data_IF_464167397126
#
_entry.id   IF_464167397126
#
_cell.length_a   1.000
_cell.length_b   1.000
_cell.length_c   1.000
_cell.angle_alpha   90.00
_cell.angle_beta   90.00
_cell.angle_gamma   90.00
#
_symmetry.space_group_name_H-M   'P 1'
#
loop_
_entity.id
_entity.type
_entity.pdbx_description
1 polymer ?
#
# COMPACT_ATOMS: atom_id res chain seq x y z
N UNK A 1 17.69 -4.57 18.88
CA UNK A 1 17.34 -3.48 17.80
C UNK A 1 15.68 -3.65 17.75
N UNK A 2 14.88 -2.41 17.29
CA UNK A 2 13.54 -2.38 17.57
C UNK A 2 12.90 -2.36 16.06
N UNK A 3 11.99 -3.54 16.10
CA UNK A 3 11.25 -3.72 15.22
C UNK A 3 10.73 -2.48 14.41
N UNK A 4 10.74 -2.64 13.05
CA UNK A 4 9.70 -1.47 12.30
C UNK A 4 8.95 -1.92 11.33
N UNK A 5 7.62 -1.34 11.52
CA UNK A 5 6.32 -1.97 10.08
C UNK A 5 5.99 -1.30 10.08
N UNK A 6 5.85 -0.15 8.86
CA UNK A 6 4.97 0.65 8.53
C UNK A 6 4.06 0.22 7.44
N UNK A 7 2.96 0.46 7.62
CA UNK A 7 1.73 0.07 6.28
C UNK A 7 1.61 1.47 5.53
N UNK A 8 1.57 1.37 4.45
CA UNK A 8 0.86 2.24 3.54
C UNK A 8 -0.13 2.18 2.76
N UNK A 9 -1.13 2.66 3.23
CA UNK A 9 -2.61 1.93 2.69
C UNK A 9 -3.34 3.60 1.99
N UNK A 10 -4.85 2.97 1.64
CA UNK A 10 -5.29 4.06 0.30
C UNK A 10 -5.87 3.23 -0.65
N UNK A 11 -7.05 3.77 -1.35
CA UNK A 11 -7.89 2.94 -2.05
C UNK A 11 -7.02 2.37 -3.45
N UNK A 12 -7.13 2.44 -4.43
CA UNK A 12 -6.56 2.07 -6.19
C UNK A 12 -6.31 3.38 -6.49
N UNK A 13 -4.94 3.14 -7.12
CA UNK A 13 -4.83 5.07 -7.56
C UNK A 13 -4.05 5.78 -6.95
N UNK A 14 -3.80 5.75 -5.34
CA UNK A 14 -3.24 6.63 -4.54
C UNK A 14 -1.66 6.76 -4.92
N UNK A 15 -1.40 5.85 -5.16
CA UNK A 15 0.50 5.85 -5.34
C UNK A 15 1.23 5.29 -3.75
N UNK A 16 0.59 4.09 -3.47
CA UNK A 16 1.15 3.06 -2.48
C UNK A 16 2.78 2.68 -2.71
N UNK A 17 2.45 1.80 -3.63
CA UNK A 17 3.78 1.29 -4.19
C UNK A 17 4.60 1.90 -4.61
N UNK A 18 4.51 2.95 -5.68
CA UNK A 18 5.54 4.36 -5.56
C UNK A 18 6.41 4.71 -4.43
N UNK A 19 5.06 5.24 -3.71
CA UNK A 19 5.73 5.99 -2.31
C UNK A 19 6.30 4.84 -1.14
N UNK A 20 5.38 3.74 -1.00
CA UNK A 20 6.26 2.37 -0.32
C UNK A 20 7.43 2.67 -0.55
N UNK A 21 8.08 2.58 -2.29
CA UNK A 21 9.22 1.71 -2.40
C UNK A 21 10.63 2.80 -2.37
N UNK A 22 9.88 4.31 -2.18
CA UNK A 22 11.14 5.31 -2.13
C UNK A 22 11.31 5.20 -1.65
N UNK A 23 10.42 5.46 -0.12
CA UNK A 23 10.49 5.49 2.08
C UNK A 23 11.41 4.26 1.89
N UNK A 24 11.26 2.53 1.75
CA UNK A 24 11.72 1.41 2.14
C UNK A 24 13.52 1.85 1.42
N UNK A 25 13.71 2.48 0.28
CA UNK A 25 14.88 2.93 0.06
C UNK A 25 15.37 3.54 0.84
N UNK A 26 14.81 5.18 0.96
CA UNK A 26 15.47 5.58 2.05
C UNK A 26 15.48 5.75 3.19
N UNK A 27 15.04 4.46 4.41
CA UNK A 27 14.94 3.87 5.39
C UNK A 27 16.23 2.35 5.52
N UNK A 28 16.54 1.67 4.18
CA UNK A 28 16.98 0.46 4.48
C UNK A 28 16.22 -0.09 4.58
N UNK A 29 14.76 -0.35 4.46
CA UNK A 29 13.85 -1.44 5.09
C UNK A 29 13.20 -2.07 3.55
N UNK A 30 12.92 -3.44 4.10
CA UNK A 30 12.45 -4.06 3.32
C UNK A 30 11.25 -4.16 2.93
N UNK A 31 10.69 -3.64 1.07
CA UNK A 31 9.60 -3.27 0.50
C UNK A 31 8.49 -4.16 -0.12
N UNK A 32 7.34 -4.62 1.10
CA UNK A 32 6.37 -5.52 0.72
C UNK A 32 5.22 -4.94 -0.29
N UNK A 33 5.07 -5.31 -1.07
CA UNK A 33 3.75 -5.19 -2.16
C UNK A 33 2.30 -6.50 -2.33
N UNK A 34 1.81 -5.85 -1.63
CA UNK A 34 0.32 -6.72 -1.34
C UNK A 34 0.13 -7.16 -2.79
N UNK A 35 0.23 -6.42 -3.80
CA UNK A 35 -0.64 -6.92 -5.51
C UNK A 35 0.56 -7.61 -5.95
N UNK A 36 1.95 -8.25 -5.37
CA UNK A 36 2.75 -9.02 -5.97
C UNK A 36 2.64 -10.56 -5.15
N UNK A 37 1.81 -10.46 -3.74
CA UNK A 37 2.04 -11.54 -3.62
C UNK A 37 0.33 -11.93 -3.69
N UNK A 38 -0.81 -11.30 -4.33
CA UNK A 38 -1.82 -11.66 -4.27
C UNK A 38 -1.65 -12.36 -6.03
N UNK A 39 -0.71 -11.55 -6.96
CA UNK A 39 -0.48 -11.67 -8.40
C UNK A 39 0.77 -12.68 -8.60
N UNK A 40 1.29 -14.06 -8.66
CA UNK A 40 2.46 -14.67 -8.77
C UNK A 40 3.33 -14.01 -10.02
N UNK A 41 2.54 -13.65 -11.33
CA UNK A 41 3.26 -13.06 -12.45
C UNK A 41 3.65 -14.26 -13.68
N UNK A 42 2.63 -15.57 -13.17
CA UNK A 42 3.22 -16.70 -14.01
C UNK A 42 2.57 -16.91 -15.47
N UNK A 43 1.18 -16.07 -15.44
CA UNK A 43 0.39 -15.75 -16.98
C UNK A 43 1.08 -14.70 -17.61
N UNK A 44 1.60 -14.93 -18.39
CA UNK A 44 2.70 -13.97 -19.66
C UNK A 44 1.57 -13.36 -20.56
N UNK A 45 0.16 -13.84 -20.65
CA UNK A 45 -1.09 -13.27 -21.61
C UNK A 45 -1.45 -11.81 -20.53
N UNK A 46 -1.56 -12.37 -19.27
CA UNK A 46 -2.23 -11.40 -18.19
C UNK A 46 -1.51 -11.83 -17.23
N UNK A 47 -0.67 -11.10 -16.10
CA UNK A 47 -0.48 -10.87 -15.08
C UNK A 47 -1.50 -11.12 -13.92
N UNK A 48 -2.35 -10.66 -14.03
CA UNK A 48 -3.62 -10.45 -12.95
C UNK A 48 -4.62 -11.98 -13.09
N UNK A 49 -4.32 -12.89 -14.01
CA UNK A 49 -5.26 -14.37 -14.46
C UNK A 49 -5.40 -15.35 -13.41
N UNK A 50 -4.59 -14.88 -12.53
CA UNK A 50 -4.42 -16.27 -11.49
C UNK A 50 -4.35 -15.71 -10.30
N UNK A 51 -5.26 -14.92 -9.48
CA UNK A 51 -4.90 -14.69 -8.00
C UNK A 51 -4.26 -15.46 -7.00
N UNK A 52 -3.76 -15.52 -6.60
CA UNK A 52 -3.89 -16.39 -4.61
C UNK A 52 -5.02 -16.06 -3.78
N UNK A 53 -5.43 -16.81 -2.83
CA UNK A 53 -6.87 -16.93 -2.11
C UNK A 53 -6.20 -15.66 -1.41
N UNK A 54 -7.15 -15.35 -0.52
CA UNK A 54 -6.85 -14.59 0.82
C UNK A 54 -5.73 -15.03 1.68
N UNK A 55 -6.29 -16.21 1.92
CA UNK A 55 -5.55 -17.18 2.70
C UNK A 55 -3.94 -17.64 2.49
N UNK A 56 -3.85 -17.68 1.39
CA UNK A 56 -2.46 -18.42 0.67
C UNK A 56 -1.64 -16.43 0.82
N UNK A 57 -1.95 -15.52 0.52
CA UNK A 57 -1.75 -13.93 0.77
C UNK A 57 -1.32 -13.86 2.07
N UNK A 58 -2.32 -14.06 3.29
CA UNK A 58 -2.06 -14.14 4.52
C UNK A 58 -1.12 -14.60 5.19
N UNK A 59 -0.78 -15.92 4.86
CA UNK A 59 0.06 -16.91 5.34
C UNK A 59 1.50 -16.13 4.45
N UNK A 60 1.47 -16.04 3.41
CA UNK A 60 3.01 -15.32 3.01
C UNK A 60 3.61 -14.08 3.19
N UNK A 61 2.15 -13.17 3.61
CA UNK A 61 2.75 -11.78 4.50
C UNK A 61 3.18 -12.02 5.29
N UNK A 62 2.82 -12.85 6.15
CA UNK A 62 3.42 -13.18 7.67
C UNK A 62 4.85 -14.15 7.84
N UNK A 63 5.14 -14.69 7.04
CA UNK A 63 6.17 -15.32 6.49
C UNK A 63 7.17 -14.10 6.31
N UNK A 64 6.77 -13.23 5.17
CA UNK A 64 7.84 -12.14 4.74
C UNK A 64 8.00 -10.73 6.10
N UNK A 65 6.95 -10.57 6.66
CA UNK A 65 7.17 -9.58 8.25
C UNK A 65 7.77 -10.21 8.86
N UNK A 66 7.82 -11.62 9.01
CA UNK A 66 8.86 -12.30 10.13
C UNK A 66 10.31 -12.68 9.82
N UNK A 67 10.46 -12.34 8.12
CA UNK A 67 11.73 -12.81 8.30
C UNK A 67 12.83 -11.33 7.85
N UNK A 68 11.44 -10.22 7.63
CA UNK A 68 12.54 -8.86 7.88
C UNK A 68 12.00 -8.56 9.11
N UNK A 69 12.84 -7.84 9.95
CA UNK A 69 13.05 -6.76 11.35
C UNK A 69 12.49 -5.10 10.79
N UNK A 70 12.75 -4.83 9.75
CA UNK A 70 12.14 -3.76 8.84
C UNK A 70 11.34 -3.84 7.55
N UNK A 71 10.26 -3.37 8.13
CA UNK A 71 9.22 -3.52 6.64
C UNK A 71 8.68 -2.30 6.33
N UNK A 72 8.15 -2.21 5.22
CA UNK A 72 6.97 -1.29 4.46
C UNK A 72 6.44 -2.06 3.76
N UNK A 73 4.82 -2.73 4.08
CA UNK A 73 4.14 -2.98 3.31
C UNK A 73 3.07 -2.18 2.89
N UNK A 74 3.02 -2.57 1.13
CA UNK A 74 1.69 -1.18 0.63
C UNK A 74 0.54 -2.37 0.14
N UNK A 75 -0.70 -1.34 0.68
CA UNK A 75 -1.82 -2.57 0.76
C UNK A 75 -2.94 -1.53 0.87
N UNK A 76 -4.16 -1.81 0.13
CA UNK A 76 -5.40 -0.96 0.52
C UNK A 76 -5.58 -1.06 1.82
N UNK A 77 -5.43 -2.26 2.55
CA UNK A 77 -5.68 -2.60 3.82
C UNK A 77 -5.13 -3.34 4.59
N UNK A 78 -4.51 -3.59 5.18
CA UNK A 78 -3.74 -4.12 6.54
C UNK A 78 -4.73 -5.59 7.00
N UNK A 79 -5.85 -5.83 6.67
CA UNK A 79 -6.73 -6.39 7.42
C UNK A 79 -6.31 -8.17 7.03
N UNK A 80 -5.46 -8.86 7.21
CA UNK A 80 -5.05 -9.71 6.84
C UNK A 80 -4.52 -11.04 8.17
N UNK A 81 -5.43 -10.73 8.63
CA UNK A 81 -5.59 -11.54 10.44
C UNK A 81 -5.37 -10.30 11.35
N UNK A 82 -5.51 -10.82 12.34
CA UNK A 82 -5.56 -9.51 13.87
C UNK A 82 -4.08 -9.38 14.13
N UNK A 83 -3.16 -10.36 14.18
CA UNK A 83 -1.80 -10.58 14.40
C UNK A 83 -1.30 -9.95 13.63
N UNK A 84 -1.44 -9.41 12.52
CA UNK A 84 -0.58 -8.32 11.73
C UNK A 84 -0.72 -6.91 12.06
N UNK A 85 -1.88 -6.75 12.44
CA UNK A 85 -1.82 -4.87 13.44
C UNK A 85 -0.82 -5.04 14.58
N UNK A 86 0.27 -5.73 15.69
CA UNK A 86 0.85 -5.64 16.52
C UNK A 86 2.04 -5.65 15.68
N UNK A 87 2.52 -5.69 14.42
CA UNK A 87 3.93 -5.58 13.44
C UNK A 87 3.66 -4.40 12.84
N UNK A 88 2.48 -3.70 13.28
CA UNK A 88 2.49 -1.92 12.58
C UNK A 88 3.00 -0.98 13.36
N UNK A 89 4.22 -0.10 13.33
CA UNK A 89 4.42 0.78 14.27
C UNK A 89 3.67 2.02 13.70
N UNK A 90 3.30 2.22 12.35
CA UNK A 90 3.10 3.49 11.99
C UNK A 90 2.23 2.72 10.66
N UNK A 91 0.91 3.52 10.32
CA UNK A 91 -0.08 3.62 9.21
C UNK A 91 0.18 4.79 8.73
N UNK A 92 0.47 4.89 7.50
CA UNK A 92 0.62 6.17 6.61
C UNK A 92 -0.73 6.11 5.76
N UNK A 93 -1.69 6.78 5.61
CA UNK A 93 -3.43 7.21 5.01
C UNK A 93 -2.52 7.89 3.53
N UNK A 94 -3.11 7.49 2.89
CA UNK A 94 -2.55 7.96 1.54
C UNK A 94 -3.69 8.95 0.66
N UNK A 95 -4.18 10.06 0.83
CA UNK A 95 -5.20 10.81 0.63
C UNK A 95 -5.05 11.17 -0.63
N UNK A 96 -6.20 10.70 -1.97
CA UNK A 96 -5.95 11.49 -2.96
C UNK A 96 -7.63 11.90 -3.88
N UNK A 97 -8.51 13.06 -4.52
CA UNK A 97 -9.47 13.00 -4.97
C UNK A 97 -9.36 11.40 -5.90
N UNK A 98 -10.82 11.28 -5.82
CA UNK A 98 -11.46 10.11 -6.49
C UNK A 98 -10.62 10.25 -8.59
N UNK A 99 -11.19 11.19 -8.62
CA UNK A 99 -11.15 11.34 -9.93
C UNK A 99 -9.54 11.38 -10.77
N UNK A 100 -8.73 11.84 -10.07
CA UNK A 100 -7.11 11.64 -10.11
C UNK A 100 -6.84 10.13 -9.74
N UNK A 101 -7.22 9.64 -8.95
CA UNK A 101 -7.17 7.93 -8.49
C UNK A 101 -7.56 7.17 -9.84
N UNK A 102 -8.36 7.81 -10.52
CA UNK A 102 -9.50 6.92 -11.06
C UNK A 102 -8.43 6.68 -12.56
N UNK A 103 -8.42 8.01 -13.14
CA UNK A 103 -7.06 8.57 -13.81
C UNK A 103 -5.53 7.76 -13.64
N UNK A 104 -5.68 7.37 -12.88
CA UNK A 104 -3.83 6.91 -12.94
C UNK A 104 -4.39 5.30 -12.98
N UNK A 105 -5.10 5.19 -12.20
CA UNK A 105 -5.44 3.29 -12.89
C UNK A 105 -5.68 2.73 -14.38
N UNK A 106 -6.06 3.62 -14.81
CA UNK A 106 -6.24 3.82 -16.45
C UNK A 106 -5.00 3.85 -17.12
N UNK A 107 -4.27 4.86 -16.67
CA UNK A 107 -3.05 5.03 -16.99
C UNK A 107 -1.91 4.20 -17.33
N UNK A 108 -2.18 4.01 -15.82
CA UNK A 108 -1.26 2.83 -15.72
C UNK A 108 -1.17 1.16 -16.72
N UNK A 109 -2.58 1.32 -16.46
CA UNK A 109 -3.48 0.07 -17.05
C UNK A 109 -2.46 -0.05 -18.57
N UNK A 110 -3.12 1.51 -18.92
CA UNK A 110 -2.57 1.75 -21.05
C UNK A 110 -0.95 1.57 -20.75
N UNK A 111 -0.15 2.11 -19.36
CA UNK A 111 1.17 2.02 -20.04
C UNK A 111 1.62 0.48 -20.02
N UNK A 112 1.08 -0.38 -18.86
CA UNK A 112 1.28 -2.04 -18.75
C UNK A 112 0.82 -2.62 -20.37
N UNK A 113 -0.43 -2.47 -20.79
CA UNK A 113 -1.21 -3.80 -21.42
C UNK A 113 -1.34 -3.14 -23.22
N UNK A 114 -1.31 -1.45 -22.92
CA UNK A 114 -1.55 -1.02 -24.71
C UNK A 114 -2.77 -0.86 -25.26
N UNK A 115 -2.86 -0.80 -26.43
CA UNK A 115 -3.75 -0.85 -27.33
C UNK A 115 -4.76 -2.60 -26.89
N UNK A 116 -3.90 -3.26 -26.60
CA UNK A 116 -4.80 -4.50 -26.15
C UNK A 116 -6.11 -4.46 -24.87
N UNK A 117 -5.67 -3.44 -24.32
CA UNK A 117 -6.98 -3.01 -23.27
C UNK A 117 -8.09 -2.27 -23.59
N UNK A 118 -7.91 -1.33 -25.14
CA UNK A 118 -8.34 -0.87 -25.58
C UNK A 118 -10.10 -1.43 -26.52
N UNK A 119 -11.12 -1.14 -27.13
CA UNK A 119 -11.53 -1.60 -27.13
C UNK A 119 -11.29 -2.30 -28.56
N UNK A 120 -11.89 -3.41 -28.95
CA UNK A 120 -11.11 -4.53 -29.62
C UNK A 120 -10.05 -5.43 -29.20
N UNK A 121 -9.26 -4.93 -28.44
CA UNK A 121 -8.57 -5.79 -27.35
C UNK A 121 -8.23 -6.93 -26.75
N UNK A 122 -7.73 -7.63 -26.99
CA UNK A 122 -7.79 -8.88 -26.22
C UNK A 122 -7.98 -8.77 -24.71
N UNK A 123 -7.37 -7.53 -24.06
CA UNK A 123 -7.95 -7.32 -22.54
C UNK A 123 -9.17 -5.90 -21.93
N UNK A 124 -9.93 -5.84 -23.53
CA UNK A 124 -10.62 -4.93 -23.32
C UNK A 124 -11.74 -5.12 -21.94
N UNK A 125 -12.03 -6.66 -22.28
CA UNK A 125 -13.54 -6.66 -21.08
C UNK A 125 -12.78 -6.99 -19.58
N UNK A 126 -11.74 -7.44 -19.66
CA UNK A 126 -10.93 -7.54 -17.93
C UNK A 126 -10.56 -6.78 -17.40
N UNK A 127 -9.47 -5.56 -18.36
CA UNK A 127 -9.80 -4.26 -17.48
C UNK A 127 -10.67 -3.05 -17.30
N UNK A 128 -11.82 -3.17 -18.90
CA UNK A 128 -13.08 -2.55 -18.14
C UNK A 128 -13.67 -2.81 -16.88
N UNK A 129 -13.77 -4.32 -16.57
CA UNK A 129 -13.87 -5.12 -15.00
C UNK A 129 -13.27 -4.74 -14.13
N UNK A 130 -12.14 -4.64 -14.44
CA UNK A 130 -10.86 -4.27 -13.23
C UNK A 130 -11.41 -2.60 -12.65
N UNK A 131 -11.66 -2.01 -13.74
CA UNK A 131 -11.54 -0.17 -13.60
C UNK A 131 -13.22 0.09 -13.24
N UNK A 132 -14.39 -1.08 -13.29
CA UNK A 132 -16.06 -1.28 -12.61
C UNK A 132 -15.71 -1.74 -11.22
N UNK A 133 -14.65 -2.59 -10.97
CA UNK A 133 -14.67 -3.10 -9.50
C UNK A 133 -13.81 -2.09 -8.80
N UNK A 134 -12.98 -0.74 -9.18
CA UNK A 134 -12.17 0.14 -8.52
C UNK A 134 -13.11 1.16 -8.40
N UNK A 135 -14.06 1.80 -9.24
CA UNK A 135 -15.12 2.37 -9.07
C UNK A 135 -15.91 2.32 -8.19
N UNK A 136 -16.36 1.19 -8.01
CA UNK A 136 -17.16 0.27 -6.80
C UNK A 136 -16.98 0.10 -5.63
N UNK A 137 -15.45 0.78 -5.62
CA UNK A 137 -14.94 0.83 -3.94
C UNK A 137 -15.94 1.51 -3.30
N UNK A 138 -16.39 1.35 -1.88
CA UNK A 138 -16.41 2.54 -1.21
C UNK A 138 -15.17 3.32 -0.47
N UNK A 139 -15.43 4.87 -0.59
CA UNK A 139 -14.27 5.44 -0.22
C UNK A 139 -13.84 5.77 1.28
N UNK A 140 -15.20 5.40 2.21
CA UNK A 140 -15.14 5.06 3.28
C UNK A 140 -14.14 3.51 4.04
N UNK A 141 -14.05 2.57 3.29
CA UNK A 141 -13.31 1.08 3.12
C UNK A 141 -12.00 1.61 4.08
N UNK A 142 -11.44 2.31 3.73
CA UNK A 142 -9.84 2.36 4.21
C UNK A 142 -9.87 3.58 5.79
N UNK A 143 -10.54 4.15 5.75
CA UNK A 143 -11.00 5.54 6.99
C UNK A 143 -11.43 4.37 7.91
N UNK A 144 -12.81 3.45 8.08
CA UNK A 144 -12.97 3.01 8.87
C UNK A 144 -12.04 1.53 9.24
N UNK A 145 -11.10 1.30 8.50
CA UNK A 145 -10.39 0.56 9.18
C UNK A 145 -8.91 1.08 9.48
N UNK A 146 -8.82 1.78 9.20
CA UNK A 146 -7.07 2.89 9.75
C UNK A 146 -7.90 3.18 11.32
N UNK A 147 -9.43 3.61 11.32
CA UNK A 147 -9.83 4.09 13.29
C UNK A 147 -9.70 3.15 14.00
N UNK A 148 -9.78 1.30 13.41
CA UNK A 148 -9.01 0.36 14.30
C UNK A 148 -8.08 0.00 14.81
N UNK A 149 -6.54 0.81 13.98
CA UNK A 149 -5.46 0.72 14.50
C UNK A 149 -4.99 1.12 15.79
N UNK A 150 -4.06 0.81 16.26
CA UNK A 150 -3.98 1.20 17.48
C UNK A 150 -2.26 2.10 17.27
N UNK A 151 -2.04 2.01 16.35
CA UNK A 151 -0.72 2.23 15.80
C UNK A 151 -1.09 4.19 15.55
N UNK A 152 -0.35 5.24 15.30
CA UNK A 152 0.10 6.33 14.66
C UNK A 152 -0.32 5.64 13.52
N UNK A 153 -1.74 7.20 13.18
CA UNK A 153 -2.32 6.87 11.39
C UNK A 153 -1.25 8.67 10.96
N UNK A 154 -0.47 8.55 10.18
CA UNK A 154 -0.43 10.09 9.41
C UNK A 154 -1.24 9.90 8.15
N UNK A 155 -1.64 11.05 7.72
CA UNK A 155 -2.50 11.66 6.52
C UNK A 155 -1.68 12.32 5.31
N UNK A 156 -1.41 11.49 4.64
CA UNK A 156 -0.46 11.90 3.70
C UNK A 156 -1.28 12.30 2.19
N UNK A 157 -1.10 13.75 1.53
CA UNK A 157 -1.16 14.18 0.34
C UNK A 157 -0.79 13.55 -0.68
N UNK A 158 -1.40 12.24 -1.28
CA UNK A 158 -1.00 11.35 -2.56
C UNK A 158 -0.57 12.25 -3.73
N UNK A 159 -1.07 13.37 -3.85
CA UNK A 159 -0.71 14.44 -5.21
C UNK A 159 0.27 14.94 -5.19
N UNK A 160 1.56 15.40 -3.92
CA UNK A 160 2.50 15.44 -3.88
C UNK A 160 3.31 15.00 -4.05
N UNK A 161 4.83 15.36 -4.80
CA UNK A 161 5.57 14.47 -5.15
C UNK A 161 6.34 13.05 -4.29
N UNK A 162 6.34 12.48 -4.46
CA UNK A 162 7.03 11.41 -3.90
C UNK A 162 8.80 11.89 -2.63
N UNK A 163 9.01 12.63 -3.23
CA UNK A 163 9.89 13.21 -2.39
C UNK A 163 9.77 14.22 -1.41
N UNK A 164 8.82 15.27 -1.51
CA UNK A 164 8.18 15.51 -0.78
C UNK A 164 7.12 14.79 0.98
N UNK A 165 6.67 13.98 0.25
CA UNK A 165 6.05 13.45 0.81
C UNK A 165 6.75 12.18 1.79
N UNK A 166 7.90 11.43 1.02
CA UNK A 166 9.55 10.77 2.17
C UNK A 166 9.40 11.76 2.71
N UNK A 167 10.17 12.98 2.46
CA UNK A 167 10.66 13.76 3.63
C UNK A 167 9.67 14.18 4.66
N UNK A 168 8.77 14.47 4.53
CA UNK A 168 7.77 14.55 5.51
C UNK A 168 7.52 13.52 6.28
N UNK A 169 7.14 12.38 5.95
CA UNK A 169 6.96 11.07 6.36
C UNK A 169 8.45 10.85 7.77
N UNK A 170 9.35 11.08 6.76
CA UNK A 170 10.89 11.22 7.65
C UNK A 170 10.70 11.70 8.93
N UNK A 171 10.45 12.66 8.72
CA UNK A 171 10.57 14.04 9.80
C UNK A 171 9.55 13.95 10.82
N UNK A 172 8.14 13.42 10.28
CA UNK A 172 7.27 13.39 10.99
C UNK A 172 7.57 12.20 12.18
N UNK A 173 7.77 11.21 11.76
CA UNK A 173 8.20 9.72 12.52
C UNK A 173 9.81 10.23 13.87
N UNK A 174 10.64 11.03 13.22
CA UNK A 174 11.69 11.28 13.93
C UNK A 174 11.16 12.16 15.19
N UNK A 175 10.31 13.57 14.97
CA UNK A 175 9.90 14.07 15.88
C UNK A 175 8.99 13.36 16.77
N UNK A 176 8.35 11.77 16.25
CA UNK A 176 7.43 11.46 17.65
C UNK A 176 8.25 10.80 18.63
N UNK A 177 9.49 10.26 18.01
CA UNK A 177 10.29 9.79 18.55
C UNK A 177 11.16 10.55 19.41
N UNK A 178 11.25 11.41 19.39
CA UNK A 178 11.98 12.48 20.54
C UNK A 178 10.80 13.07 21.25
N UNK A 179 10.08 13.14 21.16
CA UNK A 179 8.74 12.91 22.23
C UNK A 179 8.92 12.11 23.24
N UNK A 180 8.35 10.54 22.79
CA UNK A 180 8.57 9.21 23.57
C UNK A 180 9.62 9.31 24.79
N UNK A 181 10.99 9.62 23.59
CA UNK A 181 11.81 9.20 24.79
C UNK A 181 12.32 10.33 25.76
N UNK A 182 11.55 11.95 25.13
CA UNK A 182 11.76 12.87 26.66
C UNK A 182 10.17 12.56 27.52
N UNK A 183 9.48 11.75 27.34
CA UNK A 183 8.35 11.29 28.10
C UNK A 183 8.72 10.16 29.06
N UNK A 184 10.10 9.41 28.74
CA UNK A 184 10.40 7.98 29.44
C UNK A 184 11.45 7.98 29.74
N UNK A 185 11.99 9.27 29.71
CA UNK A 185 12.68 10.23 31.16
C UNK A 185 12.49 10.70 32.14
N UNK A 186 11.69 10.74 32.23
CA UNK A 186 10.46 11.51 33.30
C UNK A 186 9.85 10.35 34.60
N UNK A 187 9.90 9.62 34.65
CA UNK A 187 9.80 8.50 35.56
C UNK A 187 10.91 7.31 36.46
#
# INVERSE_FOLDING_TARGET
MSFMGIIICGLNGTGKSTLGKALAEKLHFHFIDIENLYFPKTNSNYIYASPRTREDVAERLLCEIRTHENFILASVKGDYGEELYSFFQYAILLDVPRDIRLQRVRERSFQKFGSRMLLGGDLFEQEEKFFRFVESRDENTVEEWVKSLKCPVMRIDGTKSIDENTNLIITLMQGKNLFAKEMGNKK
#
